data_IF_956873884398
#
_entry.id   IF_956873884398
#
_cell.length_a   1.000
_cell.length_b   1.000
_cell.length_c   1.000
_cell.angle_alpha   90.00
_cell.angle_beta   90.00
_cell.angle_gamma   90.00
#
_symmetry.space_group_name_H-M   'P 1'
#
loop_
_entity.id
_entity.type
_entity.pdbx_description
1 polymer ?
#
# COMPACT_ATOMS: atom_id res chain seq x y z
N UNK A 1 17.40 3.81 6.58
CA UNK A 1 17.69 3.18 5.30
C UNK A 1 17.94 1.60 6.36
N UNK A 2 17.29 0.68 4.97
CA UNK A 2 17.57 -0.51 4.87
C UNK A 2 17.00 -1.57 5.68
N UNK A 3 15.27 -2.05 5.76
CA UNK A 3 15.24 -2.79 5.74
C UNK A 3 14.05 -3.81 5.33
N UNK A 4 13.85 -3.68 4.09
CA UNK A 4 12.88 -4.02 2.66
C UNK A 4 13.57 -5.42 2.30
N UNK A 5 14.73 -5.78 2.57
CA UNK A 5 15.53 -7.23 2.06
C UNK A 5 15.15 -8.77 2.75
N UNK A 6 14.60 -8.33 3.65
CA UNK A 6 14.50 -9.00 4.41
C UNK A 6 12.95 -10.34 4.77
N UNK A 7 11.69 -9.01 4.71
CA UNK A 7 10.02 -9.89 4.68
C UNK A 7 9.89 -10.13 3.15
N UNK A 8 10.73 -9.80 2.39
CA UNK A 8 9.99 -10.12 0.63
C UNK A 8 10.92 -11.17 0.22
N UNK A 9 12.25 -11.61 1.18
CA UNK A 9 12.75 -12.87 1.02
C UNK A 9 12.08 -14.34 0.56
N UNK A 10 10.70 -14.13 1.34
CA UNK A 10 9.97 -15.70 1.24
C UNK A 10 9.21 -15.49 -0.22
N UNK A 11 9.38 -14.78 -1.12
CA UNK A 11 8.42 -14.62 -2.19
C UNK A 11 9.15 -15.19 -3.10
N UNK A 12 8.95 -16.26 -3.83
CA UNK A 12 9.85 -16.68 -5.18
C UNK A 12 9.76 -15.49 -6.21
N UNK A 13 11.18 -15.34 -6.74
CA UNK A 13 11.09 -14.41 -7.90
C UNK A 13 10.69 -14.86 -8.99
N UNK A 14 10.04 -14.05 -9.85
CA UNK A 14 9.27 -14.33 -10.92
C UNK A 14 10.63 -14.51 -11.89
N UNK A 15 10.15 -16.27 -12.44
CA UNK A 15 10.97 -16.69 -13.40
C UNK A 15 10.27 -16.98 -15.23
N UNK A 16 8.74 -16.57 -15.17
CA UNK A 16 7.98 -16.79 -16.52
C UNK A 16 7.35 -17.57 -16.56
N UNK A 17 7.72 -18.94 -15.43
CA UNK A 17 7.07 -20.13 -15.22
C UNK A 17 6.12 -20.14 -14.10
N UNK A 18 6.86 -19.41 -13.19
CA UNK A 18 5.76 -19.55 -11.70
C UNK A 18 4.93 -18.03 -11.66
N UNK A 19 4.60 -17.88 -12.60
CA UNK A 19 3.18 -16.70 -12.26
C UNK A 19 2.17 -16.53 -11.12
N UNK A 20 1.53 -18.00 -11.22
CA UNK A 20 0.73 -18.40 -10.01
C UNK A 20 1.30 -18.01 -8.41
N UNK A 21 2.51 -18.84 -8.62
CA UNK A 21 3.10 -18.60 -7.02
C UNK A 21 3.72 -17.07 -6.97
N UNK A 22 4.15 -16.33 -7.91
CA UNK A 22 4.42 -15.25 -7.58
C UNK A 22 4.22 -14.45 -7.29
N UNK A 23 2.71 -14.29 -8.00
CA UNK A 23 1.48 -13.40 -7.61
C UNK A 23 0.69 -13.96 -6.37
N UNK A 24 0.96 -14.97 -5.75
CA UNK A 24 0.44 -15.30 -4.82
C UNK A 24 0.96 -14.68 -3.35
N UNK A 25 2.29 -14.77 -3.77
CA UNK A 25 3.64 -14.45 -2.38
C UNK A 25 3.06 -12.91 -2.70
N UNK A 26 2.99 -12.45 -3.73
CA UNK A 26 3.42 -11.10 -3.71
C UNK A 26 1.76 -10.18 -2.89
N UNK A 27 0.44 -10.83 -3.42
CA UNK A 27 -0.90 -10.75 -3.37
C UNK A 27 -0.50 -10.93 -1.13
N UNK A 28 -0.05 -12.08 -0.77
CA UNK A 28 0.18 -12.27 0.99
C UNK A 28 0.99 -11.20 0.77
N UNK A 29 2.09 -10.61 0.95
CA UNK A 29 2.72 -9.39 1.30
C UNK A 29 1.92 -8.22 1.11
N UNK A 30 1.23 -7.88 0.62
CA UNK A 30 0.06 -6.91 0.07
C UNK A 30 -1.00 -7.04 1.08
N UNK A 31 -1.22 -8.26 1.76
CA UNK A 31 -2.40 -8.16 2.39
C UNK A 31 -1.78 -7.93 4.11
N UNK A 32 -0.49 -8.12 4.56
CA UNK A 32 0.25 -8.56 5.51
C UNK A 32 0.16 -6.87 5.91
N UNK A 33 0.55 -5.92 5.10
CA UNK A 33 0.59 -4.52 4.63
C UNK A 33 -0.52 -3.47 4.72
N UNK A 34 -1.62 -4.63 4.61
CA UNK A 34 -2.93 -3.71 4.35
C UNK A 34 -2.72 -2.83 2.88
N UNK A 35 -2.49 -2.94 2.04
CA UNK A 35 -2.18 -2.46 1.13
C UNK A 35 -3.29 -2.92 -0.27
N UNK A 36 -3.36 -3.97 0.03
CA UNK A 36 -4.22 -4.38 -1.04
C UNK A 36 -5.18 -3.22 -1.64
N UNK A 37 -6.10 -2.59 -0.42
CA UNK A 37 -7.56 -2.03 -1.30
C UNK A 37 -6.77 -0.86 -2.27
N UNK A 38 -5.31 -0.47 -1.73
CA UNK A 38 -4.62 0.46 -2.81
C UNK A 38 -4.04 0.46 -3.83
N UNK A 39 -3.78 -1.08 -4.14
CA UNK A 39 -3.23 -1.36 -4.92
C UNK A 39 -4.51 -1.97 -6.08
N UNK A 40 -5.69 -2.14 -5.73
CA UNK A 40 -7.26 -2.49 -6.40
C UNK A 40 -7.31 -1.56 -6.57
N UNK A 41 -6.99 0.00 -5.59
CA UNK A 41 -7.31 1.23 -6.17
C UNK A 41 -9.34 1.36 -5.70
N UNK A 42 -9.32 0.35 -4.45
CA UNK A 42 -10.59 0.90 -3.85
C UNK A 42 -10.37 1.84 -2.41
N UNK A 43 -9.24 1.52 -2.23
CA UNK A 43 -8.61 2.81 -0.44
C UNK A 43 -7.25 3.53 -1.98
N UNK A 44 -8.36 5.22 -2.27
CA UNK A 44 -7.36 6.20 -3.29
C UNK A 44 -7.24 7.47 -2.12
N UNK A 45 -6.30 8.50 -2.09
CA UNK A 45 -5.84 9.52 -1.58
C UNK A 45 -7.13 10.35 -1.64
N UNK A 46 -7.45 10.32 -0.44
CA UNK A 46 -8.85 11.25 0.02
C UNK A 46 -8.85 12.70 -0.43
N UNK A 47 -9.42 13.40 -0.96
CA UNK A 47 -9.57 14.72 -1.88
C UNK A 47 -9.75 15.40 -0.08
N UNK A 48 -8.92 16.52 -0.71
CA UNK A 48 -8.61 17.65 0.53
C UNK A 48 -10.03 18.35 0.76
N UNK A 49 -10.31 17.92 2.29
CA UNK A 49 -11.96 18.80 2.87
C UNK A 49 -11.79 19.72 3.19
N UNK A 50 -11.84 20.93 2.96
CA UNK A 50 -12.05 22.36 3.64
C UNK A 50 -12.97 22.64 3.96
N UNK A 51 -12.96 23.22 5.74
CA UNK A 51 -13.81 23.56 6.31
C UNK A 51 -14.17 25.07 6.18
N UNK A 52 -15.45 25.80 6.71
CA UNK A 52 -15.65 27.22 6.80
C UNK A 52 -14.84 28.22 6.93
N UNK A 53 -13.57 27.91 7.60
CA UNK A 53 -12.29 29.55 7.82
C UNK A 53 -11.57 28.67 6.48
N UNK A 54 -11.15 27.99 5.93
CA UNK A 54 -10.06 27.06 4.92
C UNK A 54 -8.99 26.52 4.84
N UNK A 55 -9.26 25.86 6.22
CA UNK A 55 -8.59 24.84 7.07
C UNK A 55 -9.08 23.44 6.26
N UNK A 56 -8.00 22.58 6.62
CA UNK A 56 -8.07 21.45 6.00
C UNK A 56 -8.38 20.33 6.72
N UNK A 57 -9.65 19.87 6.84
CA UNK A 57 -10.39 19.25 7.83
C UNK A 57 -9.71 17.94 8.10
N UNK A 58 -9.10 17.18 6.85
CA UNK A 58 -9.38 15.89 6.92
C UNK A 58 -7.95 15.57 6.74
N UNK A 59 -6.67 16.55 7.35
CA UNK A 59 -5.57 16.33 7.27
C UNK A 59 -5.02 15.13 7.83
N UNK A 60 -5.78 14.50 9.32
CA UNK A 60 -5.05 12.85 9.53
C UNK A 60 -5.54 12.31 9.00
N UNK A 61 -6.33 12.22 7.96
CA UNK A 61 -6.94 10.84 7.32
C UNK A 61 -5.57 11.01 6.12
N UNK A 62 -5.23 11.96 5.62
CA UNK A 62 -4.67 12.35 4.47
C UNK A 62 -2.77 11.62 4.94
N UNK A 63 -2.52 11.90 6.39
CA UNK A 63 -1.23 11.89 6.79
C UNK A 63 -1.07 10.08 6.92
N UNK A 64 -2.79 9.78 7.24
CA UNK A 64 -2.42 8.32 7.75
C UNK A 64 -2.06 7.47 6.38
N UNK A 65 -3.28 8.09 5.58
CA UNK A 65 -3.25 7.49 4.50
C UNK A 65 -1.45 7.32 3.34
N UNK A 66 -0.63 8.59 3.51
CA UNK A 66 0.21 8.46 3.17
C UNK A 66 1.54 7.70 3.67
N UNK A 67 0.85 7.59 4.82
CA UNK A 67 2.15 6.09 5.63
C UNK A 67 2.09 4.74 5.05
N UNK A 68 1.06 4.71 4.32
CA UNK A 68 0.97 3.19 3.84
C UNK A 68 1.51 3.26 2.27
N UNK A 69 1.68 4.29 1.46
CA UNK A 69 2.11 4.98 0.71
C UNK A 69 3.32 5.06 0.36
N UNK A 70 4.22 5.47 1.69
CA UNK A 70 5.95 5.61 1.97
C UNK A 70 6.94 4.03 1.92
#
# INVERSE_FOLDING_TARGET
MAATSSQTSHIAKYDGRNYSLWKLGLWVLLEEHNLIDIVTGEDTLPDEEMDDDGDIENEEEIKEWKVKDC
#
